data_IF_079356372101
#
_entry.id   IF_079356372101
#
_cell.length_a   1.000
_cell.length_b   1.000
_cell.length_c   1.000
_cell.angle_alpha   90.00
_cell.angle_beta   90.00
_cell.angle_gamma   90.00
#
_symmetry.space_group_name_H-M   'P 1'
#
loop_
_entity.id
_entity.type
_entity.pdbx_description
1 polymer ?
#
# COMPACT_ATOMS: atom_id res chain seq x y z
N UNK A 1 14.64 -11.89 14.38
CA UNK A 1 13.99 -11.43 12.93
C UNK A 1 12.44 -12.35 13.21
N UNK A 2 11.57 -11.03 13.37
CA UNK A 2 10.34 -11.17 13.62
C UNK A 2 9.47 -10.85 12.22
N UNK A 3 9.44 -11.53 11.10
CA UNK A 3 8.85 -10.89 9.98
C UNK A 3 6.59 -11.22 10.50
N UNK A 4 6.58 -10.09 10.52
CA UNK A 4 5.16 -9.58 10.37
C UNK A 4 4.43 -9.89 9.20
N UNK A 5 4.04 -11.30 9.14
CA UNK A 5 3.11 -11.74 8.20
C UNK A 5 1.29 -10.67 8.51
N UNK A 6 1.56 -10.24 7.36
CA UNK A 6 0.36 -10.02 6.75
C UNK A 6 -0.21 -10.85 5.54
N UNK A 7 -0.49 -12.51 6.76
CA UNK A 7 -1.69 -13.27 6.00
C UNK A 7 -2.90 -12.52 5.54
N UNK A 8 -2.73 -12.26 4.02
CA UNK A 8 -4.31 -12.13 3.52
C UNK A 8 -4.60 -14.10 3.21
N UNK A 9 -5.62 -14.29 3.26
CA UNK A 9 -6.25 -15.78 3.03
C UNK A 9 -6.26 -16.12 1.61
N UNK A 10 -5.05 -16.32 0.73
CA UNK A 10 -5.33 -16.15 -0.53
C UNK A 10 -5.89 -17.58 -1.30
N UNK A 11 -7.35 -17.57 -1.63
CA UNK A 11 -7.82 -18.50 -1.72
C UNK A 11 -7.66 -18.97 -3.30
N UNK A 12 -6.06 -19.43 -3.59
CA UNK A 12 -5.66 -19.43 -4.76
C UNK A 12 -5.17 -21.33 -4.59
N UNK A 13 -6.64 -21.70 -5.17
CA UNK A 13 -6.60 -23.01 -5.94
C UNK A 13 -7.97 -23.23 -7.37
N UNK A 14 -7.27 -22.02 -7.88
CA UNK A 14 -7.37 -21.66 -9.63
C UNK A 14 -7.14 -23.27 -10.19
N UNK A 15 -6.97 -24.06 -9.81
CA UNK A 15 -6.71 -25.52 -10.10
C UNK A 15 -8.21 -26.63 -10.06
N UNK A 16 -8.43 -26.43 -9.68
CA UNK A 16 -9.97 -27.06 -8.88
C UNK A 16 -11.25 -26.13 -8.75
N UNK A 17 -11.74 -25.50 -9.34
CA UNK A 17 -13.52 -24.74 -9.14
C UNK A 17 -14.33 -25.65 -9.14
N UNK A 18 -15.18 -25.97 -8.75
CA UNK A 18 -16.31 -27.00 -9.22
C UNK A 18 -16.86 -26.41 -10.41
N UNK A 19 -17.31 -27.77 -11.15
CA UNK A 19 -18.49 -27.36 -12.49
C UNK A 19 -19.29 -26.15 -12.20
N UNK A 20 -19.77 -26.29 -11.18
CA UNK A 20 -20.99 -25.06 -10.80
C UNK A 20 -20.44 -23.71 -11.21
N UNK A 21 -19.15 -23.40 -10.55
CA UNK A 21 -18.39 -21.93 -11.02
C UNK A 21 -18.17 -21.86 -12.23
N UNK A 22 -17.50 -22.47 -13.35
CA UNK A 22 -17.52 -22.67 -14.44
C UNK A 22 -18.56 -22.24 -14.90
N UNK A 23 -19.79 -22.85 -15.00
CA UNK A 23 -21.73 -22.63 -15.59
C UNK A 23 -21.48 -21.48 -15.54
N UNK A 24 -21.15 -20.78 -14.38
CA UNK A 24 -21.58 -19.18 -13.58
C UNK A 24 -20.76 -18.21 -14.70
N UNK A 25 -19.61 -18.52 -14.92
CA UNK A 25 -18.33 -17.43 -14.90
C UNK A 25 -19.11 -17.74 -16.41
N UNK A 26 -19.25 -18.46 -17.29
CA UNK A 26 -19.36 -18.31 -19.18
C UNK A 26 -20.60 -17.49 -19.30
N UNK A 27 -21.75 -17.73 -18.23
CA UNK A 27 -23.31 -16.90 -18.72
C UNK A 27 -22.60 -15.23 -18.25
N UNK A 28 -21.65 -14.86 -17.18
CA UNK A 28 -21.32 -13.47 -17.28
C UNK A 28 -20.30 -12.81 -18.65
N UNK A 29 -19.67 -13.90 -19.12
CA UNK A 29 -18.90 -13.33 -20.47
C UNK A 29 -20.17 -13.01 -21.86
N UNK A 30 -20.60 -14.43 -22.08
CA UNK A 30 -21.61 -13.97 -23.38
C UNK A 30 -22.95 -12.89 -23.62
N UNK A 31 -23.12 -11.93 -22.14
CA UNK A 31 -23.75 -11.31 -22.15
C UNK A 31 -23.22 -9.41 -22.88
N UNK A 32 -21.57 -10.07 -23.23
CA UNK A 32 -20.61 -8.71 -23.48
C UNK A 32 -20.57 -8.58 -25.28
N UNK A 33 -21.27 -7.94 -25.75
CA UNK A 33 -21.16 -7.82 -27.17
C UNK A 33 -19.69 -6.92 -27.60
N UNK A 34 -19.10 -6.79 -26.53
CA UNK A 34 -17.47 -5.69 -26.83
C UNK A 34 -16.45 -6.24 -26.27
N UNK A 35 -14.84 -5.72 -26.93
CA UNK A 35 -13.66 -7.36 -26.22
C UNK A 35 -13.97 -6.52 -25.08
N UNK A 36 -13.91 -4.61 -25.09
CA UNK A 36 -13.32 -4.15 -23.79
C UNK A 36 -14.34 -4.59 -22.30
N UNK A 37 -15.48 -4.36 -22.48
CA UNK A 37 -16.48 -4.76 -22.16
C UNK A 37 -16.10 -6.49 -21.37
N UNK A 38 -15.76 -7.25 -22.39
CA UNK A 38 -15.88 -8.64 -22.14
C UNK A 38 -14.42 -8.69 -21.25
N UNK A 39 -13.63 -8.41 -21.85
CA UNK A 39 -12.13 -8.10 -20.71
C UNK A 39 -12.47 -7.88 -18.75
N UNK A 40 -13.03 -6.96 -18.81
CA UNK A 40 -12.89 -6.41 -17.66
C UNK A 40 -13.72 -7.56 -17.10
N UNK A 41 -14.65 -8.17 -17.32
CA UNK A 41 -15.30 -8.95 -16.55
C UNK A 41 -14.49 -10.11 -16.30
N UNK A 42 -14.39 -11.16 -14.80
CA UNK A 42 -13.57 -11.98 -14.59
C UNK A 42 -13.41 -13.15 -15.66
N UNK A 43 -11.84 -13.60 -15.63
CA UNK A 43 -12.26 -15.03 -16.48
C UNK A 43 -12.75 -15.54 -17.74
N UNK A 44 -13.23 -14.03 -18.39
CA UNK A 44 -13.30 -14.00 -19.61
C UNK A 44 -12.44 -13.86 -21.06
N UNK A 45 -12.68 -14.38 -22.03
CA UNK A 45 -11.91 -13.86 -23.39
C UNK A 45 -12.50 -13.69 -24.20
N UNK A 46 -11.69 -12.82 -25.86
CA UNK A 46 -12.51 -12.61 -26.66
C UNK A 46 -12.04 -13.52 -27.91
N UNK A 47 -12.61 -13.53 -28.92
CA UNK A 47 -12.33 -14.18 -30.01
C UNK A 47 -12.44 -12.79 -30.88
N UNK A 48 -10.98 -12.56 -31.84
CA UNK A 48 -10.86 -11.40 -32.40
C UNK A 48 -11.39 -12.02 -34.12
N UNK A 49 -11.65 -13.37 -34.23
CA UNK A 49 -11.47 -13.89 -35.46
C UNK A 49 -12.15 -13.38 -36.93
N UNK A 50 -11.80 -13.15 -37.91
CA UNK A 50 -12.64 -12.23 -38.96
C UNK A 50 -13.39 -12.82 -39.93
N UNK A 51 -14.55 -12.14 -39.63
CA UNK A 51 -15.95 -13.14 -40.55
C UNK A 51 -16.90 -13.18 -39.66
N UNK A 52 -18.05 -14.05 -39.81
CA UNK A 52 -18.73 -14.51 -39.12
C UNK A 52 -18.12 -15.36 -38.21
N UNK A 53 -18.57 -15.27 -36.53
CA UNK A 53 -18.12 -16.11 -35.89
C UNK A 53 -19.40 -16.36 -35.61
N UNK A 54 -19.85 -17.71 -36.04
CA UNK A 54 -21.48 -18.21 -35.79
C UNK A 54 -21.93 -18.27 -33.82
N UNK A 55 -20.85 -18.14 -33.02
CA UNK A 55 -21.28 -18.46 -31.50
C UNK A 55 -20.39 -17.18 -30.92
N UNK A 56 -20.45 -17.39 -30.13
CA UNK A 56 -20.64 -15.82 -29.11
C UNK A 56 -18.96 -15.31 -28.71
N UNK A 57 -18.39 -14.13 -29.09
CA UNK A 57 -17.18 -14.18 -29.02
C UNK A 57 -16.59 -13.43 -27.70
N UNK A 58 -17.31 -13.60 -26.99
CA UNK A 58 -17.10 -13.49 -25.33
C UNK A 58 -17.08 -14.65 -24.59
N UNK A 59 -16.47 -15.32 -24.52
CA UNK A 59 -16.30 -16.81 -23.58
C UNK A 59 -15.79 -17.20 -22.76
N UNK A 60 -15.44 -17.93 -21.84
CA UNK A 60 -14.07 -18.77 -21.24
C UNK A 60 -13.31 -19.38 -22.42
N UNK A 61 -11.85 -18.89 -22.01
CA UNK A 61 -10.99 -19.31 -22.75
C UNK A 61 -11.44 -21.23 -23.35
N UNK A 62 -11.62 -21.85 -22.59
CA UNK A 62 -12.09 -23.57 -23.30
C UNK A 62 -13.24 -23.19 -24.32
N UNK A 63 -14.29 -22.71 -23.87
CA UNK A 63 -15.59 -22.80 -24.80
C UNK A 63 -15.30 -22.09 -26.03
N UNK A 64 -14.20 -20.79 -26.25
CA UNK A 64 -13.92 -20.08 -26.95
C UNK A 64 -13.13 -21.48 -28.58
N UNK A 65 -12.03 -22.19 -27.39
CA UNK A 65 -11.55 -23.01 -28.12
C UNK A 65 -12.27 -24.49 -28.34
N UNK A 66 -13.27 -24.68 -27.69
CA UNK A 66 -14.27 -25.38 -28.37
C UNK A 66 -15.19 -25.04 -29.38
N UNK A 67 -15.39 -23.90 -29.46
CA UNK A 67 -16.31 -23.29 -30.59
C UNK A 67 -15.45 -22.92 -32.06
N UNK A 68 -14.05 -23.51 -31.58
CA UNK A 68 -13.58 -23.18 -33.16
C UNK A 68 -12.75 -21.90 -32.91
N UNK A 69 -12.58 -21.38 -32.04
CA UNK A 69 -11.59 -19.94 -32.21
C UNK A 69 -10.27 -20.73 -32.48
N UNK A 70 -9.49 -20.34 -33.35
CA UNK A 70 -7.86 -21.07 -33.09
C UNK A 70 -7.45 -19.26 -32.09
N UNK A 71 -6.17 -20.28 -31.27
CA UNK A 71 -5.52 -19.29 -30.18
C UNK A 71 -4.54 -18.27 -30.76
N UNK A 72 -3.97 -18.08 -32.26
CA UNK A 72 -4.26 -16.98 -32.20
C UNK A 72 -4.87 -15.64 -32.68
N UNK A 73 -6.36 -16.13 -32.63
CA UNK A 73 -7.34 -14.88 -32.63
C UNK A 73 -8.12 -14.94 -31.29
N UNK A 74 -7.64 -15.48 -30.31
CA UNK A 74 -8.09 -15.71 -29.00
C UNK A 74 -7.09 -14.40 -28.38
N UNK A 75 -7.68 -13.14 -28.14
CA UNK A 75 -7.37 -12.72 -27.05
C UNK A 75 -7.61 -12.37 -25.67
N UNK A 76 -7.23 -12.95 -24.84
CA UNK A 76 -6.78 -12.32 -23.35
C UNK A 76 -5.84 -12.07 -22.46
N UNK A 77 -5.53 -10.76 -22.11
CA UNK A 77 -4.30 -9.80 -21.70
C UNK A 77 -4.51 -11.05 -20.37
N UNK A 78 -3.07 -11.00 -20.04
CA UNK A 78 -2.67 -11.06 -19.16
C UNK A 78 -2.00 -10.60 -17.84
N UNK A 79 -2.21 -10.76 -16.88
CA UNK A 79 -1.11 -9.62 -15.72
C UNK A 79 -0.33 -10.29 -15.51
N UNK A 80 0.91 -8.82 -15.97
CA UNK A 80 2.44 -8.50 -15.49
C UNK A 80 2.79 -7.98 -14.75
N UNK A 81 4.18 -8.49 -14.31
CA UNK A 81 4.46 -7.91 -12.62
C UNK A 81 5.89 -8.10 -13.16
N UNK A 82 6.66 -6.65 -13.28
CA UNK A 82 8.04 -6.66 -13.76
C UNK A 82 9.07 -5.83 -12.35
N UNK A 83 9.82 -6.42 -12.18
CA UNK A 83 11.04 -5.85 -10.69
C UNK A 83 11.31 -4.60 -11.70
N UNK A 84 11.63 -3.06 -11.21
CA UNK A 84 12.86 -2.49 -11.82
C UNK A 84 13.39 -1.86 -10.80
N UNK A 85 13.25 -1.64 -9.68
CA UNK A 85 14.40 -1.55 -8.51
C UNK A 85 14.06 -2.39 -7.44
N UNK A 86 15.25 -3.52 -6.66
CA UNK A 86 15.05 -4.52 -6.25
C UNK A 86 16.16 -4.84 -5.29
N UNK A 87 16.77 -3.58 -5.08
CA UNK A 87 18.26 -3.26 -3.86
C UNK A 87 17.84 -4.17 -2.87
N UNK A 88 19.14 -4.55 -2.27
CA UNK A 88 19.08 -5.43 -0.96
C UNK A 88 18.77 -4.69 0.29
N UNK A 89 18.06 -5.23 1.52
CA UNK A 89 17.90 -4.49 2.30
C UNK A 89 19.17 -4.02 3.01
N UNK A 90 19.60 -2.84 3.83
CA UNK A 90 20.83 -2.49 3.92
C UNK A 90 20.81 -1.61 5.35
N UNK A 91 21.90 -1.33 6.56
CA UNK A 91 21.86 -0.75 7.32
C UNK A 91 22.74 0.63 6.72
N UNK A 92 22.44 1.40 7.81
CA UNK A 92 23.20 2.79 7.63
C UNK A 92 24.88 2.23 7.58
N UNK A 93 25.40 2.44 6.23
CA UNK A 93 27.21 2.24 6.57
C UNK A 93 28.03 3.30 6.22
N UNK A 94 27.64 4.55 5.86
CA UNK A 94 28.08 5.56 5.82
C UNK A 94 26.76 7.12 6.04
N UNK A 95 27.60 7.87 6.63
CA UNK A 95 26.82 9.08 7.06
C UNK A 95 26.10 9.73 5.63
N UNK A 96 26.27 9.82 4.85
CA UNK A 96 25.21 10.26 3.88
C UNK A 96 24.63 9.31 2.74
N UNK A 97 24.63 7.94 3.35
CA UNK A 97 23.86 7.20 2.68
C UNK A 97 22.74 6.84 4.01
N UNK A 98 20.96 6.35 2.78
CA UNK A 98 20.19 5.93 3.74
C UNK A 98 20.02 4.80 3.53
N UNK A 99 19.65 4.36 4.71
CA UNK A 99 19.45 2.38 4.93
C UNK A 99 18.27 2.08 4.18
N UNK A 100 18.56 1.15 3.42
CA UNK A 100 17.35 0.72 2.51
C UNK A 100 16.59 -0.53 3.28
N UNK A 101 15.58 0.18 3.45
CA UNK A 101 14.11 -0.60 4.66
C UNK A 101 13.49 -1.24 4.22
N UNK A 102 12.88 -0.97 2.90
CA UNK A 102 12.34 -1.54 1.80
C UNK A 102 12.57 -2.34 0.76
N UNK A 103 11.96 -3.87 0.41
CA UNK A 103 12.41 -4.18 -0.79
C UNK A 103 11.12 -4.32 -1.52
N UNK A 104 10.47 -5.04 -2.91
CA UNK A 104 11.02 -3.81 -3.80
C UNK A 104 10.97 -2.32 -3.71
N UNK A 105 11.64 -1.47 -4.12
CA UNK A 105 11.86 -0.37 -4.43
C UNK A 105 10.91 0.46 -5.60
N UNK A 106 10.46 -0.38 -6.32
CA UNK A 106 10.34 -0.10 -7.74
C UNK A 106 9.48 -1.24 -8.52
N UNK A 107 8.01 -0.87 -8.97
CA UNK A 107 7.48 -2.45 -9.56
C UNK A 107 6.81 -2.02 -10.16
N UNK A 108 6.74 -2.48 -11.86
CA UNK A 108 5.80 -2.26 -12.74
C UNK A 108 4.56 -3.14 -12.78
N UNK A 109 3.56 -3.08 -12.96
CA UNK A 109 2.55 -3.61 -12.79
C UNK A 109 1.20 -3.33 -13.76
N UNK A 110 1.07 -4.37 -14.93
CA UNK A 110 0.13 -4.65 -15.71
C UNK A 110 -1.15 -5.30 -15.46
N UNK A 111 -1.94 -4.84 -15.13
CA UNK A 111 -3.41 -5.69 -14.10
C UNK A 111 -3.90 -6.00 -15.14
N UNK A 112 -5.00 -7.05 -15.07
CA UNK A 112 -6.01 -7.47 -15.87
C UNK A 112 -7.46 -7.11 -14.61
N UNK A 113 -8.35 -6.52 -15.04
CA UNK A 113 -9.89 -5.63 -14.27
C UNK A 113 -10.07 -7.13 -13.49
N UNK A 114 -10.21 -7.46 -12.11
CA UNK A 114 -10.98 -8.71 -11.59
C UNK A 114 -10.08 -9.48 -10.74
N UNK A 115 -8.72 -9.34 -11.39
CA UNK A 115 -7.81 -10.53 -11.17
C UNK A 115 -6.63 -9.89 -10.66
N UNK A 116 -6.52 -10.40 -8.88
CA UNK A 116 -5.95 -9.53 -7.86
C UNK A 116 -4.56 -10.06 -8.24
N UNK A 117 -3.67 -9.30 -8.14
CA UNK A 117 -2.01 -9.63 -8.25
C UNK A 117 -1.37 -9.25 -7.01
N UNK A 118 -1.15 -10.42 -6.23
CA UNK A 118 0.07 -10.11 -5.10
C UNK A 118 1.60 -10.03 -5.29
N UNK A 119 2.12 -9.39 -4.65
CA UNK A 119 3.69 -9.12 -4.49
C UNK A 119 4.14 -9.28 -3.10
N UNK A 120 5.35 -9.60 -2.76
CA UNK A 120 5.64 -9.58 -1.47
C UNK A 120 6.45 -8.11 -1.06
N UNK A 121 6.42 -7.43 -0.68
CA UNK A 121 7.50 -6.44 0.30
C UNK A 121 7.71 -7.02 1.67
N UNK A 122 9.23 -6.51 1.49
CA UNK A 122 10.17 -7.39 2.62
C UNK A 122 10.36 -5.98 3.49
N UNK A 123 10.27 -5.82 4.72
CA UNK A 123 10.77 -4.52 5.38
C UNK A 123 11.78 -5.07 6.73
N UNK A 124 12.62 -4.37 7.08
CA UNK A 124 13.46 -4.35 8.30
C UNK A 124 13.83 -3.02 8.71
N UNK A 125 13.73 -2.65 9.96
CA UNK A 125 13.96 -1.97 10.72
C UNK A 125 15.65 -1.54 10.60
N UNK A 126 16.02 -0.41 10.26
CA UNK A 126 17.26 0.18 9.47
C UNK A 126 17.99 0.26 11.79
N UNK A 127 19.42 0.14 12.08
CA UNK A 127 19.56 0.25 13.16
C UNK A 127 20.01 1.97 13.11
N UNK A 128 20.37 2.71 14.07
CA UNK A 128 20.59 4.19 14.31
C UNK A 128 19.67 5.04 13.38
N UNK A 129 18.25 4.99 13.45
CA UNK A 129 18.14 5.89 12.22
C UNK A 129 17.22 7.02 12.78
N UNK A 130 17.46 8.24 12.30
CA UNK A 130 17.10 9.56 13.00
C UNK A 130 15.75 9.75 13.29
N UNK A 131 15.75 10.14 14.70
CA UNK A 131 14.58 10.25 15.58
C UNK A 131 14.20 12.51 15.74
N UNK A 132 13.00 12.66 15.56
CA UNK A 132 12.37 14.16 15.90
C UNK A 132 11.45 14.14 16.39
N UNK A 133 11.53 14.39 17.70
CA UNK A 133 10.61 14.68 18.53
C UNK A 133 10.22 15.81 18.67
N UNK A 134 8.96 16.65 18.35
CA UNK A 134 8.13 17.98 18.89
C UNK A 134 7.43 17.99 19.76
N UNK A 135 8.21 18.65 21.11
CA UNK A 135 7.15 18.76 22.17
C UNK A 135 6.45 19.77 22.46
N UNK A 136 4.64 19.70 22.23
CA UNK A 136 4.15 20.72 22.34
C UNK A 136 3.09 20.92 23.48
N UNK A 137 3.52 21.87 24.48
CA UNK A 137 3.06 22.00 25.84
C UNK A 137 2.23 22.95 26.03
N UNK A 138 1.36 22.65 27.02
CA UNK A 138 -0.01 23.55 26.97
C UNK A 138 1.30 24.73 28.36
N UNK A 139 1.18 25.84 28.29
CA UNK A 139 1.72 26.75 29.18
C UNK A 139 0.55 27.62 30.12
N UNK A 140 -0.77 27.07 29.94
CA UNK A 140 -2.30 27.69 30.54
C UNK A 140 -1.04 27.67 32.50
N UNK A 141 -2.02 28.25 33.05
CA UNK A 141 -1.65 28.64 34.67
C UNK A 141 -1.95 27.00 35.19
N UNK A 142 -2.38 26.08 34.59
CA UNK A 142 -2.81 24.99 35.56
C UNK A 142 -1.69 24.02 35.35
N UNK A 143 -0.53 24.12 34.35
CA UNK A 143 0.54 23.48 34.03
C UNK A 143 2.28 24.37 33.90
N UNK A 144 2.04 25.51 35.36
CA UNK A 144 2.87 26.45 36.21
C UNK A 144 4.12 25.50 36.74
N UNK A 145 3.65 24.46 37.35
CA UNK A 145 4.87 23.80 38.06
C UNK A 145 5.48 22.92 37.69
N UNK A 146 4.47 22.16 36.35
CA UNK A 146 5.37 21.10 35.60
C UNK A 146 6.13 21.73 34.37
N UNK A 147 6.11 23.34 34.26
CA UNK A 147 7.05 23.76 33.23
C UNK A 147 8.46 23.77 33.54
N UNK A 148 8.59 23.57 35.37
CA UNK A 148 9.34 23.89 35.81
C UNK A 148 10.68 21.80 35.47
N UNK A 149 9.49 21.14 35.53
CA UNK A 149 9.81 19.97 35.72
C UNK A 149 10.55 19.78 34.54
N UNK A 150 9.66 20.21 32.95
CA UNK A 150 10.25 19.69 31.66
C UNK A 150 10.79 20.37 31.25
N UNK A 151 11.35 21.58 31.70
CA UNK A 151 12.84 22.17 31.42
C UNK A 151 13.86 20.74 31.90
N UNK A 152 13.74 20.17 33.03
CA UNK A 152 14.65 19.20 33.45
C UNK A 152 14.49 17.81 32.79
N UNK A 153 13.52 17.52 32.25
CA UNK A 153 12.92 16.26 31.43
C UNK A 153 13.82 16.34 30.10
N UNK A 154 13.90 17.95 29.41
CA UNK A 154 14.18 17.91 28.41
C UNK A 154 15.80 17.26 28.37
N UNK A 155 16.44 17.90 29.20
CA UNK A 155 18.09 17.35 29.27
C UNK A 155 17.97 16.05 29.39
N UNK A 156 17.49 15.01 30.16
CA UNK A 156 17.08 13.98 30.61
C UNK A 156 16.75 12.57 29.30
N UNK A 157 16.06 13.15 28.54
CA UNK A 157 15.46 13.05 27.19
C UNK A 157 16.45 13.05 26.27
N UNK A 158 17.21 14.26 26.13
CA UNK A 158 18.05 14.04 25.07
C UNK A 158 19.42 13.62 25.94
N UNK A 159 19.57 13.05 26.64
CA UNK A 159 20.74 12.12 26.82
C UNK A 159 20.45 10.90 26.64
N UNK A 160 19.26 10.29 26.77
CA UNK A 160 18.75 9.17 26.88
C UNK A 160 18.78 8.84 25.15
N UNK A 161 18.32 9.39 24.32
CA UNK A 161 18.05 8.92 23.33
C UNK A 161 19.34 9.12 22.20
N UNK A 162 20.08 10.26 23.04
CA UNK A 162 21.32 10.07 22.35
C UNK A 162 22.66 8.79 22.59
N UNK A 163 21.93 7.36 23.43
CA UNK A 163 22.45 6.01 23.76
C UNK A 163 21.72 5.39 22.46
N UNK A 164 20.32 5.61 21.62
CA UNK A 164 19.57 4.80 21.12
C UNK A 164 19.88 5.34 19.86
N UNK A 165 20.03 6.52 19.25
CA UNK A 165 20.00 7.01 17.49
C UNK A 165 21.63 8.31 18.17
N UNK A 166 22.31 8.42 17.36
CA UNK A 166 23.30 9.34 16.79
C UNK A 166 22.69 10.87 16.69
N UNK A 167 21.06 10.59 15.63
CA UNK A 167 20.69 11.56 14.98
C UNK A 167 19.40 12.01 15.88
N UNK A 168 19.52 12.69 16.49
CA UNK A 168 18.26 13.14 17.52
C UNK A 168 17.93 14.31 17.59
N UNK A 169 17.00 14.97 17.33
CA UNK A 169 16.59 16.20 17.22
C UNK A 169 15.23 16.54 18.13
N UNK A 170 15.54 17.72 19.08
CA UNK A 170 14.35 18.19 19.49
C UNK A 170 13.75 19.03 19.15
N UNK A 171 12.85 19.48 18.92
CA UNK A 171 11.81 21.08 18.69
C UNK A 171 10.59 20.90 20.42
N UNK A 172 10.53 22.21 20.51
CA UNK A 172 9.54 22.73 21.31
C UNK A 172 8.60 23.50 21.27
N UNK A 173 7.55 23.38 21.12
CA UNK A 173 6.42 24.46 21.14
C UNK A 173 5.47 24.75 22.09
N UNK A 174 4.68 25.59 22.22
CA UNK A 174 3.69 26.09 23.25
C UNK A 174 2.55 26.54 22.77
N UNK A 175 1.38 26.24 23.79
CA UNK A 175 -0.09 26.93 23.14
C UNK A 175 -0.52 27.41 24.45
N UNK A 176 -1.35 28.43 24.16
CA UNK A 176 -2.08 28.91 24.87
C UNK A 176 -3.80 28.84 24.00
N UNK A 177 -4.75 29.20 24.62
CA UNK A 177 -6.07 29.29 24.08
C UNK A 177 -6.19 30.87 23.12
N UNK A 178 -6.92 31.41 22.44
CA UNK A 178 -6.94 32.21 21.72
C UNK A 178 -7.09 33.04 22.69
N UNK A 179 -6.74 34.53 22.21
CA UNK A 179 -6.85 36.14 22.37
C UNK A 179 -7.78 36.40 22.20
N UNK A 180 -8.99 36.18 22.17
CA UNK A 180 -10.51 36.56 21.91
C UNK A 180 -11.52 36.27 22.71
N UNK A 181 -12.39 37.16 23.34
CA UNK A 181 -13.73 36.71 24.21
C UNK A 181 -14.67 35.23 23.49
N UNK A 182 -14.88 34.21 24.03
CA UNK A 182 -14.88 34.13 25.97
C UNK A 182 -13.87 33.36 26.53
N UNK A 183 -12.52 32.81 25.81
CA UNK A 183 -11.42 32.13 26.06
C UNK A 183 -10.25 32.89 26.89
N UNK A 184 -10.59 34.53 26.65
CA UNK A 184 -9.45 35.16 27.67
C UNK A 184 -9.92 36.45 28.36
N UNK A 185 -9.91 37.41 29.04
CA UNK A 185 -10.34 37.82 30.06
C UNK A 185 -9.86 39.42 29.25
N UNK A 186 -10.42 40.18 28.39
CA UNK A 186 -9.94 41.57 27.51
C UNK A 186 -10.26 42.77 28.56
N UNK A 187 -10.81 42.70 29.64
CA UNK A 187 -10.27 43.65 30.87
C UNK A 187 -9.21 44.40 31.12
N UNK A 188 -8.87 45.67 31.20
CA UNK A 188 -7.56 46.14 30.89
C UNK A 188 -7.17 45.64 33.07
N UNK A 189 -6.19 44.77 33.31
CA UNK A 189 -5.74 44.95 34.68
C UNK A 189 -6.36 44.10 35.61
N UNK A 190 -5.82 43.10 36.07
CA UNK A 190 -6.04 42.81 37.55
C UNK A 190 -4.08 42.50 37.87
#
# INVERSE_FOLDING_TARGET
>A
MKTTYFEYKDTSSALNAPFSEQLRDSRLCITKTTCGDCIKTKECSWCNLPGNFSEDRCNTMFKLQENGCPSMHLYSPQTSFDLEEDEDLSNKTDENMDPIQLKPQRVSIRIRPQIPKTFQVTFKQALDYPVDLYYLMDLSKSMEDDKAKLAELGHVLAQTMKNLTNNFRLGFGSFVDKIVMPYVSIVPEK
#
